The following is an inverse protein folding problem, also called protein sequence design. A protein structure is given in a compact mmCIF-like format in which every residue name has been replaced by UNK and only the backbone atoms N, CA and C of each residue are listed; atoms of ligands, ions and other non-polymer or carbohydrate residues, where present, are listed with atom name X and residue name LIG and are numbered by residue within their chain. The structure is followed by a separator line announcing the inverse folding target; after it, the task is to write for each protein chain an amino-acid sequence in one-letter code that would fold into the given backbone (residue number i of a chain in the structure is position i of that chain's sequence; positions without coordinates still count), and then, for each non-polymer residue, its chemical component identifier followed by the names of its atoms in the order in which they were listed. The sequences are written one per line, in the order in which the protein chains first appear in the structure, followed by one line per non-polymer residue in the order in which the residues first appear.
data_IF_230245279283
#
_entry.id   IF_230245279283
#
_cell.length_a   1.000
_cell.length_b   1.000
_cell.length_c   1.000
_cell.angle_alpha   90.00
_cell.angle_beta   90.00
_cell.angle_gamma   90.00
#
_symmetry.space_group_name_H-M   'P 1'
#
loop_
_entity.id
_entity.type
_entity.pdbx_description
1 polymer ?
#
# COMPACT_ATOMS: atom_id res chain seq x y z
N UNK A 1 24.01 -9.94 20.74
CA UNK A 1 23.46 -8.73 20.77
C UNK A 1 23.38 -8.73 22.43
N UNK A 2 23.09 -7.17 22.91
CA UNK A 2 23.31 -6.93 24.34
C UNK A 2 21.64 -6.53 24.30
N UNK A 3 20.74 -6.58 25.58
CA UNK A 3 19.45 -6.11 25.32
C UNK A 3 18.79 -4.67 25.29
N UNK A 4 20.05 -3.35 25.46
CA UNK A 4 20.09 -2.80 25.08
C UNK A 4 20.00 -1.85 23.70
N UNK A 5 21.03 -3.07 22.83
CA UNK A 5 21.14 -2.94 21.45
C UNK A 5 19.64 -3.36 20.73
N UNK A 6 18.79 -4.31 21.29
CA UNK A 6 17.57 -4.95 21.02
C UNK A 6 16.34 -3.72 21.52
N UNK A 7 16.26 -3.19 22.32
CA UNK A 7 15.71 -2.26 22.85
C UNK A 7 15.50 -0.50 22.00
N UNK A 8 16.97 -0.68 21.82
CA UNK A 8 17.28 0.71 20.67
C UNK A 8 16.84 0.78 19.24
N UNK A 9 16.98 -0.85 18.70
CA UNK A 9 16.45 -1.34 17.32
C UNK A 9 14.81 -1.05 17.16
N UNK A 10 14.30 -1.76 18.16
CA UNK A 10 12.44 -1.97 18.34
C UNK A 10 12.53 -0.14 18.88
N UNK A 11 13.36 0.49 19.34
CA UNK A 11 12.40 2.10 19.51
C UNK A 11 12.76 2.60 17.93
N UNK A 12 13.66 2.19 16.97
CA UNK A 12 14.00 3.00 16.09
C UNK A 12 13.37 2.63 15.14
N UNK A 13 12.53 1.39 15.02
CA UNK A 13 11.81 0.95 14.36
C UNK A 13 10.61 1.45 14.20
N UNK A 14 10.24 2.10 15.92
CA UNK A 14 8.36 2.28 15.76
C UNK A 14 8.32 3.80 15.24
N UNK A 15 9.91 4.59 15.18
CA UNK A 15 10.44 5.84 14.94
C UNK A 15 9.65 6.20 13.34
N UNK A 16 10.81 5.07 12.78
CA UNK A 16 10.99 4.88 11.45
C UNK A 16 9.22 4.96 10.56
N UNK A 17 8.46 3.46 11.21
CA UNK A 17 7.01 3.76 10.89
C UNK A 17 6.17 4.81 11.31
N UNK A 18 6.63 5.40 11.87
CA UNK A 18 5.62 6.78 12.15
C UNK A 18 6.19 7.54 11.23
N UNK A 19 7.01 8.02 10.94
CA UNK A 19 7.67 9.05 9.79
C UNK A 19 7.42 8.08 8.36
N UNK A 20 7.38 6.98 8.44
CA UNK A 20 6.75 6.36 6.77
C UNK A 20 4.99 6.39 6.74
N UNK A 21 4.31 6.33 8.05
CA UNK A 21 3.05 6.87 7.68
C UNK A 21 2.56 8.30 7.62
N UNK A 22 3.53 9.20 8.22
CA UNK A 22 3.30 10.76 7.92
C UNK A 22 4.00 10.99 6.54
N UNK A 23 4.94 10.56 6.02
CA UNK A 23 5.32 10.85 4.66
C UNK A 23 4.06 10.42 4.08
N UNK A 24 3.89 9.24 4.35
CA UNK A 24 2.80 8.42 2.81
C UNK A 24 1.39 9.45 3.12
N UNK A 25 0.67 9.87 4.37
CA UNK A 25 -0.45 11.18 4.71
C UNK A 25 -0.24 12.28 4.38
N UNK A 26 1.34 12.81 3.80
CA UNK A 26 2.09 14.23 3.12
C UNK A 26 1.47 14.00 2.25
N UNK A 27 2.50 12.83 1.67
CA UNK A 27 1.93 12.84 -0.19
C UNK A 27 0.91 12.21 -0.84
N UNK A 28 0.12 11.89 0.07
CA UNK A 28 -2.01 11.74 -0.38
C UNK A 28 -2.08 12.95 -0.28
N UNK A 29 -2.11 14.00 0.91
CA UNK A 29 -2.61 15.43 0.89
C UNK A 29 -2.34 16.23 -0.58
N UNK A 30 -1.02 15.77 -0.98
CA UNK A 30 -0.17 16.38 -2.16
C UNK A 30 -1.06 15.59 -3.26
N UNK A 31 -1.31 14.54 -3.64
CA UNK A 31 -1.87 13.98 -4.62
C UNK A 31 -3.61 14.32 -4.61
N UNK A 32 -3.83 14.43 -3.69
CA UNK A 32 -5.31 15.26 -3.65
C UNK A 32 -5.34 16.39 -4.23
N UNK A 33 -4.56 17.40 -3.75
CA UNK A 33 -4.36 18.29 -4.34
C UNK A 33 -3.83 18.93 -6.04
N UNK A 34 -2.79 17.57 -6.30
CA UNK A 34 -2.31 18.16 -7.39
C UNK A 34 -3.11 16.89 -8.32
N UNK A 35 -3.21 16.04 -8.15
CA UNK A 35 -3.68 15.11 -8.92
C UNK A 35 -5.10 14.85 -9.22
N UNK A 36 -6.02 15.10 -8.38
CA UNK A 36 -7.07 14.34 -8.14
C UNK A 36 -7.95 15.93 -8.03
N UNK A 37 -8.02 17.16 -8.07
CA UNK A 37 -8.35 18.44 -8.24
C UNK A 37 -9.32 18.25 -9.39
N UNK A 38 -8.82 18.12 -10.65
CA UNK A 38 -10.08 17.48 -11.59
C UNK A 38 -11.51 17.31 -11.47
N UNK A 39 -11.23 16.25 -10.12
CA UNK A 39 -12.66 14.94 -10.28
C UNK A 39 -13.79 16.96 -9.36
N UNK A 40 -13.22 17.77 -9.05
CA UNK A 40 -14.30 18.65 -8.25
C UNK A 40 -14.31 20.04 -9.04
N UNK A 41 -13.15 20.05 -10.21
CA UNK A 41 -12.72 21.02 -10.30
C UNK A 41 -12.51 21.36 -11.75
N UNK A 42 -13.70 21.69 -12.56
CA UNK A 42 -14.16 21.57 -14.13
C UNK A 42 -13.06 22.07 -14.87
N UNK A 43 -12.95 23.04 -14.51
CA UNK A 43 -11.76 23.98 -15.35
C UNK A 43 -10.27 23.57 -15.07
N UNK A 44 -10.32 22.76 -14.48
CA UNK A 44 -8.62 22.04 -14.32
C UNK A 44 -8.61 21.07 -16.05
N UNK A 45 -6.96 21.10 -16.29
CA UNK A 45 -6.96 20.92 -17.44
C UNK A 45 -7.01 19.52 -18.09
N UNK A 46 -6.96 18.59 -17.41
CA UNK A 46 -7.31 17.53 -17.00
C UNK A 46 -8.47 17.03 -17.24
N UNK A 47 -9.78 17.58 -17.01
CA UNK A 47 -11.19 17.69 -16.98
C UNK A 47 -11.79 17.11 -18.55
N UNK A 48 -11.63 17.60 -19.31
CA UNK A 48 -11.50 17.10 -20.41
C UNK A 48 -11.31 15.75 -20.57
N UNK A 49 -10.06 15.21 -20.44
CA UNK A 49 -9.40 13.65 -20.70
C UNK A 49 -10.08 12.90 -19.90
N UNK A 50 -10.50 13.19 -18.67
CA UNK A 50 -11.33 11.88 -17.47
C UNK A 50 -12.47 12.11 -17.31
N UNK A 51 -13.26 13.11 -17.94
CA UNK A 51 -14.50 13.83 -17.91
C UNK A 51 -15.36 11.98 -18.68
N UNK A 52 -14.78 11.65 -19.80
CA UNK A 52 -16.09 10.54 -20.00
C UNK A 52 -15.59 9.32 -19.58
N UNK A 53 -14.30 9.28 -18.50
CA UNK A 53 -14.13 7.64 -17.67
C UNK A 53 -14.36 7.85 -16.22
N UNK A 54 -14.87 9.02 -16.10
CA UNK A 54 -15.35 9.15 -14.40
C UNK A 54 -15.98 8.26 -13.88
N UNK A 55 -17.19 7.44 -14.46
CA UNK A 55 -18.36 6.61 -13.66
C UNK A 55 -17.67 5.22 -13.79
N UNK A 56 -15.56 5.36 -14.23
CA UNK A 56 -15.13 4.03 -13.74
C UNK A 56 -13.73 4.11 -12.58
N UNK A 57 -13.62 5.30 -13.13
CA UNK A 57 -12.23 6.45 -12.68
C UNK A 57 -12.84 6.71 -11.24
N UNK A 58 -14.00 6.52 -10.89
CA UNK A 58 -14.68 7.46 -9.44
C UNK A 58 -14.11 6.57 -8.46
N UNK A 59 -15.10 4.86 -8.56
CA UNK A 59 -15.46 3.99 -8.42
C UNK A 59 -14.18 3.21 -7.65
N UNK A 60 -12.92 3.19 -8.71
CA UNK A 60 -11.85 2.59 -8.95
C UNK A 60 -11.04 3.80 -7.42
N UNK A 61 -11.34 5.10 -7.40
CA UNK A 61 -9.94 6.14 -6.62
C UNK A 61 -10.73 5.59 -5.16
N UNK A 62 -11.84 5.54 -4.68
CA UNK A 62 -13.18 5.40 -3.77
C UNK A 62 -12.17 4.39 -2.90
N UNK A 63 -12.30 3.14 -3.62
CA UNK A 63 -11.91 2.02 -3.38
C UNK A 63 -10.53 1.80 -2.46
N UNK A 64 -9.86 2.06 -3.74
CA UNK A 64 -8.27 2.88 -3.21
C UNK A 64 -7.73 3.51 -2.21
N UNK A 65 -8.56 4.47 -1.96
CA UNK A 65 -9.12 5.41 -0.93
C UNK A 65 -9.28 4.33 0.02
N UNK A 66 -10.50 3.79 0.55
CA UNK A 66 -11.00 3.33 1.69
C UNK A 66 -9.54 1.65 1.89
N UNK A 67 -8.66 1.39 0.90
CA UNK A 67 -7.54 0.35 1.40
C UNK A 67 -6.96 1.38 1.63
N UNK A 68 -6.48 2.67 1.21
CA UNK A 68 -4.95 3.22 1.93
C UNK A 68 -5.22 3.67 2.99
N UNK A 69 -6.62 4.44 3.64
CA UNK A 69 -7.04 4.99 4.81
C UNK A 69 -6.92 3.98 5.80
N UNK A 70 -7.46 2.74 5.45
CA UNK A 70 -8.30 1.70 6.72
C UNK A 70 -6.59 0.65 6.85
N UNK A 71 -5.71 0.83 6.05
CA UNK A 71 -4.40 -0.16 5.81
C UNK A 71 -3.95 0.33 7.43
N UNK A 72 -3.07 1.44 7.63
CA UNK A 72 -2.74 1.92 8.98
C UNK A 72 -2.63 1.10 10.19
N UNK A 73 -4.49 1.56 10.25
CA UNK A 73 -5.25 0.86 11.66
C UNK A 73 -5.10 -0.59 11.52
N UNK A 74 -4.59 -1.60 10.57
CA UNK A 74 -4.50 -2.95 10.60
C UNK A 74 -3.10 -3.42 11.30
N UNK A 75 -2.01 -2.18 10.92
CA UNK A 75 -0.67 -2.63 11.90
C UNK A 75 -0.10 -2.43 12.98
N UNK A 76 -1.55 -1.79 13.94
CA UNK A 76 -1.61 -1.32 14.77
C UNK A 76 -1.63 -2.11 15.71
N UNK A 77 -0.82 -3.06 16.82
CA UNK A 77 -1.20 -4.63 17.81
C UNK A 77 -1.84 -3.49 18.77
N UNK A 78 -1.61 -2.24 19.63
CA UNK A 78 -2.11 -1.22 20.31
C UNK A 78 -3.94 -1.38 20.04
N UNK A 79 -4.28 -0.93 18.70
CA UNK A 79 -5.09 -0.82 18.25
C UNK A 79 -5.82 -2.16 18.09
N UNK A 80 -5.82 -3.30 17.66
CA UNK A 80 -6.04 -4.38 17.56
C UNK A 80 -6.59 -4.70 19.17
N UNK A 81 -5.85 -4.76 19.55
CA UNK A 81 -5.78 -4.80 21.02
C UNK A 81 -7.18 -4.94 21.73
N UNK A 82 -6.93 -3.62 22.01
CA UNK A 82 -7.83 -2.38 22.32
C UNK A 82 -9.61 -2.92 21.72
N UNK A 83 -9.26 -2.93 20.45
CA UNK A 83 -10.69 -2.59 19.59
C UNK A 83 -10.80 -3.79 18.37
N UNK A 84 -10.87 -4.93 18.98
CA UNK A 84 -10.84 -6.06 17.80
C UNK A 84 -12.21 -6.06 16.83
N UNK A 85 -13.26 -5.64 17.36
CA UNK A 85 -14.21 -5.29 16.46
C UNK A 85 -14.33 -4.42 15.26
N UNK A 86 -13.06 -3.68 15.70
CA UNK A 86 -13.11 -2.19 14.76
C UNK A 86 -11.87 -2.51 13.41
N UNK A 87 -10.81 -3.51 14.61
CA UNK A 87 -10.39 -4.31 13.72
C UNK A 87 -10.71 -4.61 12.61
N UNK A 88 -11.48 -6.03 12.42
CA UNK A 88 -12.15 -6.48 11.65
C UNK A 88 -13.22 -5.82 10.93
N UNK A 89 -14.03 -4.35 11.05
CA UNK A 89 -14.33 -4.18 10.67
C UNK A 89 -13.77 -3.00 9.29
N UNK A 90 -12.25 -2.96 10.13
CA UNK A 90 -11.82 -2.26 8.85
C UNK A 90 -10.99 -2.70 8.05
N UNK A 91 -10.79 -4.27 8.19
CA UNK A 91 -10.43 -5.04 7.47
C UNK A 91 -11.18 -5.83 6.49
N UNK A 92 -12.68 -5.68 6.17
CA UNK A 92 -13.61 -5.78 6.03
C UNK A 92 -13.38 -4.78 4.90
N UNK A 93 -13.52 -3.28 5.09
CA UNK A 93 -13.78 -2.40 4.27
C UNK A 93 -12.70 -1.94 3.21
N UNK A 94 -11.25 -2.95 4.23
CA UNK A 94 -10.25 -2.93 3.30
C UNK A 94 -10.71 -3.60 1.99
N UNK A 95 -10.59 -5.09 2.75
CA UNK A 95 -10.73 -6.02 1.35
C UNK A 95 -12.29 -5.74 0.36
N UNK A 96 -13.18 -4.84 0.85
CA UNK A 96 -14.36 -4.44 -0.20
C UNK A 96 -13.70 -3.65 -0.86
N UNK A 97 -13.23 -2.31 -0.75
CA UNK A 97 -12.31 -1.28 -1.20
C UNK A 97 -11.18 -2.18 -2.88
N UNK A 98 -10.63 -3.13 -2.12
CA UNK A 98 -10.11 -3.88 -2.92
C UNK A 98 -10.46 -4.59 -4.36
N UNK A 99 -11.51 -4.94 -3.39
CA UNK A 99 -12.68 -6.07 -4.30
C UNK A 99 -13.36 -4.64 -5.47
N UNK A 100 -13.78 -3.36 -5.12
CA UNK A 100 -14.48 -2.66 -6.21
C UNK A 100 -13.13 -2.12 -6.35
N UNK A 101 -12.00 -1.58 -6.51
CA UNK A 101 -11.03 -1.08 -7.16
C UNK A 101 -10.47 -1.63 -8.34
N UNK A 102 -9.89 -2.78 -8.40
CA UNK A 102 -9.17 -3.87 -8.77
C UNK A 102 -10.53 -4.18 -10.59
N UNK A 103 -11.80 -4.47 -10.27
CA UNK A 103 -12.51 -4.50 -11.25
C UNK A 103 -12.15 -2.98 -12.43
N UNK A 104 -12.72 -2.14 -12.13
CA UNK A 104 -12.62 -0.96 -11.90
C UNK A 104 -11.37 -0.26 -12.93
N UNK A 105 -10.27 -0.64 -12.38
CA UNK A 105 -8.71 -0.53 -12.51
C UNK A 105 -8.34 -1.28 -13.55
N UNK A 106 -8.61 -2.58 -13.60
CA UNK A 106 -8.54 -3.31 -14.92
C UNK A 106 -9.63 -2.96 -16.65
N UNK A 107 -10.42 -2.42 -15.99
CA UNK A 107 -11.40 -2.09 -17.29
C UNK A 107 -10.72 -0.75 -17.63
N UNK A 108 -10.28 0.11 -17.10
CA UNK A 108 -9.73 1.56 -17.40
C UNK A 108 -8.07 1.25 -18.29
N UNK A 109 -7.49 0.50 -17.56
CA UNK A 109 -6.16 -0.42 -18.26
C UNK A 109 -6.37 -0.95 -19.67
N UNK A 110 -7.64 -1.81 -19.74
CA UNK A 110 -7.47 -2.57 -21.10
C UNK A 110 -8.41 -1.49 -22.17
N UNK A 111 -8.42 0.11 -21.70
CA UNK A 111 -9.78 0.64 -22.60
C UNK A 111 -8.89 2.35 -22.36
N UNK A 112 -8.13 2.40 -22.03
CA UNK A 112 -7.53 3.86 -21.52
C UNK A 112 -5.90 3.59 -21.82
N UNK A 113 -5.39 2.79 -21.45
CA UNK A 113 -3.70 2.92 -21.38
C UNK A 113 -3.26 1.91 -22.72
N UNK A 114 -1.89 2.70 -23.44
CA UNK A 114 -1.08 2.36 -24.15
C UNK A 114 -0.50 0.45 -23.43
N UNK A 115 -0.10 0.47 -24.77
CA UNK A 115 0.15 -0.95 -24.28
C UNK A 115 1.50 -1.38 -23.66
N UNK A 116 2.64 -0.82 -23.27
CA UNK A 116 3.35 -0.88 -21.97
C UNK A 116 2.71 -0.51 -20.71
N UNK A 117 1.84 0.50 -20.45
CA UNK A 117 1.60 0.89 -19.47
C UNK A 117 0.76 -0.04 -18.87
N UNK A 118 -0.63 -0.82 -20.28
CA UNK A 118 -1.20 -1.12 -19.57
C UNK A 118 -0.87 -2.66 -18.79
N UNK A 119 0.21 -3.37 -19.27
CA UNK A 119 0.71 -4.32 -18.78
C UNK A 119 0.88 -4.09 -17.35
N UNK A 120 2.05 -2.93 -16.91
CA UNK A 120 2.40 -2.83 -15.59
C UNK A 120 0.86 -2.77 -14.37
N UNK A 121 0.25 -1.48 -15.09
CA UNK A 121 -1.54 -1.50 -14.63
C UNK A 121 -2.39 -3.18 -14.44
N UNK A 122 -2.07 -4.14 -15.29
CA UNK A 122 -2.67 -5.49 -15.05
C UNK A 122 -1.97 -6.25 -13.78
N UNK A 123 -0.23 -6.73 -14.24
CA UNK A 123 0.58 -6.54 -13.36
C UNK A 123 0.04 -5.68 -11.95
N UNK A 124 0.45 -4.83 -11.94
CA UNK A 124 -0.09 -4.33 -10.38
C UNK A 124 -1.49 -4.69 -9.56
N UNK A 125 -2.42 -4.76 -10.47
CA UNK A 125 -3.44 -4.90 -10.07
C UNK A 125 -4.11 -6.69 -9.70
N UNK A 126 -3.20 -7.20 -10.64
CA UNK A 126 -3.38 -8.58 -10.40
C UNK A 126 -2.52 -8.91 -8.98
N UNK A 127 -1.10 -8.62 -9.26
CA UNK A 127 -0.64 -8.34 -7.69
C UNK A 127 -1.11 -7.98 -6.68
N UNK A 128 -1.69 -7.03 -6.71
CA UNK A 128 -2.44 -6.14 -5.26
C UNK A 128 -3.53 -7.44 -4.78
N UNK A 129 -4.65 -8.10 -5.86
CA UNK A 129 -5.39 -8.71 -5.41
C UNK A 129 -4.92 -10.24 -5.04
N UNK A 130 -4.09 -10.68 -5.83
CA UNK A 130 -3.17 -11.80 -5.24
C UNK A 130 -2.86 -11.70 -3.66
N UNK A 131 -2.08 -11.05 -2.83
CA UNK A 131 -1.64 -10.56 -2.12
C UNK A 131 -2.39 -10.48 -0.96
N UNK A 132 -3.66 -9.54 -1.82
CA UNK A 132 -5.08 -9.61 -0.31
C UNK A 132 -5.56 -10.82 -0.51
N UNK A 133 -5.85 -11.65 -1.36
CA UNK A 133 -6.67 -13.04 -1.64
C UNK A 133 -5.79 -14.06 -0.96
N UNK A 134 -4.42 -14.20 -0.61
CA UNK A 134 -3.47 -14.79 0.35
C UNK A 134 -3.61 -14.76 1.76
N UNK A 135 -3.65 -13.18 2.04
CA UNK A 135 -4.20 -12.94 3.47
C UNK A 135 -5.45 -12.75 3.79
N UNK A 136 -6.58 -12.77 3.02
CA UNK A 136 -7.74 -13.25 3.27
C UNK A 136 -8.00 -14.72 3.29
N UNK A 137 -7.18 -15.27 2.58
CA UNK A 137 -7.43 -17.06 3.33
C UNK A 137 -6.63 -17.29 4.33
N UNK A 138 -5.60 -16.78 4.66
CA UNK A 138 -4.73 -17.50 5.32
C UNK A 138 -5.85 -17.05 7.07
N UNK A 139 -6.03 -15.76 7.10
CA UNK A 139 -6.93 -15.49 8.43
C UNK A 139 -7.94 -16.59 8.40
N UNK A 140 -8.68 -16.84 7.65
CA UNK A 140 -10.14 -17.69 7.60
C UNK A 140 -9.54 -18.91 7.85
N UNK A 141 -8.21 -19.61 7.63
CA UNK A 141 -7.76 -20.83 7.74
C UNK A 141 -6.74 -20.50 9.02
N UNK A 142 -7.09 -19.28 10.29
CA UNK A 142 -6.39 -19.38 11.51
C UNK A 142 -4.71 -19.13 11.62
N UNK A 143 -4.49 -18.83 10.05
CA UNK A 143 -3.01 -18.53 10.13
C UNK A 143 -2.26 -17.67 10.40
N UNK A 144 -2.33 -16.80 11.53
CA UNK A 144 -2.21 -15.07 11.45
C UNK A 144 -0.83 -14.54 11.47
N UNK A 145 0.12 -15.74 11.26
CA UNK A 145 1.78 -15.11 10.55
C UNK A 145 1.64 -14.60 9.61
N UNK A 146 0.96 -15.54 8.68
CA UNK A 146 0.57 -15.59 7.12
C UNK A 146 0.04 -14.44 6.57
N UNK A 147 -1.19 -14.24 7.31
CA UNK A 147 -2.23 -13.21 7.34
C UNK A 147 -1.21 -11.92 7.36
N UNK A 148 -0.34 -11.72 8.49
CA UNK A 148 0.11 -10.56 8.55
C UNK A 148 0.79 -10.09 7.93
N UNK A 149 2.27 -11.35 7.37
CA UNK A 149 3.20 -11.25 6.41
C UNK A 149 2.56 -10.50 5.04
N UNK A 150 1.44 -10.96 4.71
CA UNK A 150 0.75 -10.98 3.40
C UNK A 150 0.10 -9.71 3.53
N UNK A 151 -0.67 -9.15 4.03
CA UNK A 151 -1.29 -7.73 4.64
C UNK A 151 -0.29 -6.83 4.71
N UNK A 152 1.19 -6.88 4.77
CA UNK A 152 2.28 -6.23 4.67
C UNK A 152 2.74 -5.71 2.97
N UNK A 153 2.55 -6.93 2.53
CA UNK A 153 2.80 -7.19 0.51
C UNK A 153 1.86 -6.30 0.61
N UNK A 154 0.61 -6.24 0.67
CA UNK A 154 -0.98 -5.77 0.01
C UNK A 154 -0.76 -4.75 0.36
N UNK A 155 -0.51 -4.07 1.33
CA UNK A 155 -0.35 -3.03 1.75
C UNK A 155 0.51 -2.36 1.05
N UNK A 156 2.10 -2.39 1.05
CA UNK A 156 3.03 -2.02 0.44
C UNK A 156 2.29 -1.66 -1.15
N UNK A 157 1.72 -2.77 -1.77
CA UNK A 157 1.45 -2.70 -3.10
C UNK A 157 0.31 -0.91 -3.19
N UNK A 158 -0.82 -1.44 -2.15
CA UNK A 158 -1.92 -0.11 -1.88
C UNK A 158 -1.16 1.15 -1.91
N UNK A 159 -0.07 1.54 -1.20
CA UNK A 159 0.88 2.77 -1.62
C UNK A 159 1.57 3.38 -2.84
N UNK A 160 1.58 1.91 -3.45
CA UNK A 160 2.06 2.63 -4.73
C UNK A 160 1.31 3.48 -5.74
N UNK A 161 0.59 3.49 -5.64
CA UNK A 161 -0.99 4.30 -5.76
C UNK A 161 -0.77 5.77 -5.57
N UNK A 162 0.18 6.43 -4.39
CA UNK A 162 0.32 7.44 -4.07
C UNK A 162 1.50 7.75 -4.65
N UNK A 163 2.27 6.34 -4.38
CA UNK A 163 4.21 6.72 -4.25
C UNK A 163 4.40 7.39 -6.61
N UNK A 164 2.84 6.68 -7.04
CA UNK A 164 3.15 6.85 -8.81
C UNK A 164 2.86 8.04 -8.58
N UNK A 165 2.09 8.84 -8.25
CA UNK A 165 1.63 9.82 -8.38
C UNK A 165 2.43 11.13 -8.17
N UNK A 166 3.32 10.97 -6.79
CA UNK A 166 4.04 11.92 -6.40
C UNK A 166 4.85 11.81 -7.53
N UNK A 167 5.33 10.23 -7.90
CA UNK A 167 6.38 10.10 -9.14
C UNK A 167 6.16 11.11 -10.33
N UNK A 168 5.29 10.36 -11.12
CA UNK A 168 5.30 11.56 -11.90
C UNK A 168 5.09 12.98 -12.08
N UNK A 169 4.61 13.52 -10.54
CA UNK A 169 4.48 14.95 -10.83
C UNK A 169 6.08 15.56 -11.02
N UNK A 170 7.28 14.65 -10.90
CA UNK A 170 8.33 15.18 -11.34
C UNK A 170 8.14 15.40 -12.91
N UNK A 171 8.76 16.50 -13.54
CA UNK A 171 8.50 16.97 -14.58
C UNK A 171 9.29 16.15 -15.53
N UNK A 172 10.49 15.79 -15.52
CA UNK A 172 11.54 15.22 -15.77
C UNK A 172 10.89 13.24 -16.26
N UNK A 173 10.05 13.03 -15.56
CA UNK A 173 9.43 11.36 -15.21
C UNK A 173 8.53 11.51 -15.86
N UNK A 174 7.12 12.18 -15.33
CA UNK A 174 5.98 12.75 -15.90
C UNK A 174 5.63 13.23 -17.50
N UNK A 175 6.46 13.80 -17.49
CA UNK A 175 6.75 14.66 -18.90
C UNK A 175 7.56 13.67 -20.03
N UNK A 176 8.36 12.99 -19.40
CA UNK A 176 9.27 11.73 -19.88
C UNK A 176 8.82 11.26 -21.18
N UNK A 177 7.44 11.06 -21.61
CA UNK A 177 7.23 9.82 -22.40
C UNK A 177 7.39 8.74 -21.95
N UNK A 178 6.78 7.47 -22.67
CA UNK A 178 6.08 5.87 -22.13
C UNK A 178 7.70 5.51 -21.79
N UNK A 179 8.47 6.28 -22.29
CA UNK A 179 10.39 5.39 -21.99
C UNK A 179 10.73 5.77 -21.35
N UNK A 180 10.47 6.84 -20.45
CA UNK A 180 11.15 7.43 -19.10
C UNK A 180 9.43 6.64 -18.20
N UNK A 181 8.87 7.01 -18.49
CA UNK A 181 7.52 6.84 -17.10
C UNK A 181 7.38 5.58 -16.90
N UNK A 182 7.30 4.63 -17.63
CA UNK A 182 7.02 3.40 -17.70
C UNK A 182 7.92 2.42 -16.78
N UNK A 183 9.27 2.62 -17.06
CA UNK A 183 10.03 2.19 -16.53
C UNK A 183 10.76 2.24 -15.12
N UNK A 184 10.30 3.64 -15.05
CA UNK A 184 10.38 4.68 -13.52
C UNK A 184 9.06 4.02 -12.51
N UNK A 185 7.71 3.50 -13.09
CA UNK A 185 6.76 3.08 -12.71
C UNK A 185 7.20 1.69 -12.04
N UNK A 186 7.94 0.96 -13.13
CA UNK A 186 8.52 -0.70 -12.64
C UNK A 186 9.59 -0.50 -11.44
N UNK A 187 10.43 0.29 -11.56
CA UNK A 187 11.31 0.49 -10.70
C UNK A 187 10.96 0.91 -9.13
N UNK A 188 9.97 1.80 -9.06
CA UNK A 188 9.01 1.97 -7.98
C UNK A 188 7.96 1.12 -7.17
N UNK A 189 7.89 0.13 -7.96
CA UNK A 189 7.12 -1.00 -7.66
C UNK A 189 7.70 -2.18 -6.99
N UNK A 190 8.99 -2.49 -7.49
CA UNK A 190 10.18 -3.44 -7.46
C UNK A 190 10.27 -2.93 -6.11
N UNK A 191 11.33 -1.32 -5.63
CA UNK A 191 11.70 -1.20 -4.83
C UNK A 191 10.37 -1.13 -3.31
N UNK A 192 9.35 -0.79 -3.50
CA UNK A 192 8.21 -1.26 -2.89
C UNK A 192 8.00 -2.58 -2.06
N UNK A 193 8.07 -3.37 -3.16
CA UNK A 193 7.87 -4.95 -2.68
C UNK A 193 9.31 -5.12 -1.85
N UNK A 194 10.59 -4.96 -2.34
CA UNK A 194 12.01 -5.06 -1.37
C UNK A 194 11.73 -4.26 -0.46
N UNK A 195 11.56 -3.46 -0.17
CA UNK A 195 11.08 -2.78 1.30
C UNK A 195 10.36 -3.18 1.78
N UNK A 196 9.03 -3.62 1.56
CA UNK A 196 8.25 -4.82 2.39
C UNK A 196 8.46 -5.54 3.11
N UNK A 197 9.34 -6.47 2.00
CA UNK A 197 10.70 -7.79 2.48
C UNK A 197 11.43 -7.68 3.15
N UNK A 198 12.89 -6.17 3.41
CA UNK A 198 13.30 -5.64 4.32
C UNK A 198 12.72 -5.57 5.63
N UNK A 199 11.24 -5.40 5.62
CA UNK A 199 10.69 -4.91 6.88
C UNK A 199 10.05 -5.81 7.64
N UNK A 200 9.79 -7.20 6.72
CA UNK A 200 9.34 -8.49 7.08
C UNK A 200 10.53 -9.31 7.81
N UNK A 201 11.60 -9.41 7.15
CA UNK A 201 12.77 -9.90 7.68
C UNK A 201 13.27 -9.39 8.38
N UNK A 202 13.71 -7.99 8.80
CA UNK A 202 14.16 -6.89 9.92
C UNK A 202 12.85 -7.14 11.19
N UNK A 203 11.75 -7.78 10.94
CA UNK A 203 11.02 -7.85 12.23
C UNK A 203 11.60 -9.41 12.61
N UNK A 204 11.13 -10.90 11.99
CA UNK A 204 11.61 -11.53 11.99
C UNK A 204 13.23 -11.72 12.80
N UNK A 205 14.27 -11.17 12.47
CA UNK A 205 15.67 -11.22 13.11
C UNK A 205 15.53 -10.89 14.10
N UNK A 206 14.47 -9.74 14.50
CA UNK A 206 14.76 -9.39 15.84
C UNK A 206 13.68 -10.08 16.80
N UNK A 207 12.54 -10.33 16.43
CA UNK A 207 12.04 -11.22 17.21
C UNK A 207 12.35 -12.29 17.78
N UNK A 208 13.23 -12.97 16.78
CA UNK A 208 13.37 -14.20 17.50
C UNK A 208 14.51 -14.73 18.89
N UNK A 209 15.01 -13.01 19.12
CA UNK A 209 15.51 -12.69 20.13
C UNK A 209 14.46 -12.49 21.32
N UNK A 210 14.09 -13.73 22.43
CA UNK A 210 13.47 -13.48 23.33
C UNK A 210 15.30 -14.30 24.33
N UNK A 211 15.76 -13.43 25.34
CA UNK A 211 16.76 -13.70 26.42
C UNK A 211 15.79 -14.95 27.01
N UNK A 212 16.45 -16.53 26.64
CA UNK A 212 15.99 -17.53 27.27
C UNK A 212 17.06 -17.14 29.09
N UNK A 213 16.35 -16.16 29.60
CA UNK A 213 16.99 -15.91 31.12
C UNK A 213 15.51 -16.63 32.04
N UNK A 214 15.66 -17.73 32.19
CA UNK A 214 14.84 -18.39 33.49
C UNK A 214 14.90 -19.71 33.24
N UNK A 215 16.24 -20.68 33.21
CA UNK A 215 16.36 -21.64 33.46
C UNK A 215 18.08 -21.85 34.50
N UNK A 216 18.34 -21.46 35.05
CA UNK A 216 19.59 -21.41 35.72
C UNK A 216 19.50 -20.95 37.04
N UNK A 217 18.61 -22.13 37.93
CA UNK A 217 18.52 -21.79 39.68
C UNK A 217 17.90 -22.47 39.56
N UNK A 218 17.62 -24.00 39.65
CA UNK A 218 17.31 -25.20 40.71
C UNK A 218 18.67 -26.31 40.67
#
# INVERSE_FOLDING_TARGET
MNAQAVAAALSAWGRLKRALFLALGLMFVFVLWRSERFIVDHSHPDWAYYAPVLWWLVPHGLGGLIALVTGPFQFSSRFRQRHLSWHRVMGRCYLAGIAVAVPFSVYLSLTHATLAFRFFLLTLAGAWLFTTAVAFVAVLKGHVQIHRQWMVRSYAITTTFVTTRVLTAIPSIGGGGEVIYVPAQWSLLVATMVLAELGLTWRALFAGVRPSMQNQSR
#
